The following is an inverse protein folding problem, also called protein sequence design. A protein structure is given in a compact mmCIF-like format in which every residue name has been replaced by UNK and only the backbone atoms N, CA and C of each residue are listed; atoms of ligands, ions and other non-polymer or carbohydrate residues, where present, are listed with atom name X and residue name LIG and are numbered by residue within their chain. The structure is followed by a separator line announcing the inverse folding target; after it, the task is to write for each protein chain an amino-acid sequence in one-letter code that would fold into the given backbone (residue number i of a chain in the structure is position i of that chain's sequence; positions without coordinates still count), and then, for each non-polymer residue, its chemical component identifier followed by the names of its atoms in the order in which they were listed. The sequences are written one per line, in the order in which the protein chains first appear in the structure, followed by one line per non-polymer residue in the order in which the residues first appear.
data_IF_715711462364
#
_entry.id   IF_715711462364
#
_cell.length_a   1.000
_cell.length_b   1.000
_cell.length_c   1.000
_cell.angle_alpha   90.00
_cell.angle_beta   90.00
_cell.angle_gamma   90.00
#
_symmetry.space_group_name_H-M   'P 1'
#
loop_
_entity.id
_entity.type
_entity.pdbx_description
1 polymer ?
#
# COMPACT_ATOMS: atom_id res chain seq x y z
N UNK A 1 -2.01 1.66 -22.39
CA UNK A 1 -3.03 1.87 -21.92
C UNK A 1 -3.00 0.20 -21.63
N UNK A 2 -2.85 -0.11 -20.14
CA UNK A 2 -3.00 -1.98 -20.16
C UNK A 2 -3.91 -2.20 -19.25
N UNK A 3 -4.85 -1.58 -18.49
CA UNK A 3 -5.97 -1.39 -17.27
C UNK A 3 -7.12 -1.62 -18.37
N UNK A 4 -7.29 -1.76 -19.43
CA UNK A 4 -8.18 -2.10 -20.35
C UNK A 4 -8.78 -3.51 -20.21
N UNK A 5 -7.76 -4.71 -19.56
CA UNK A 5 -8.28 -6.26 -19.17
C UNK A 5 -8.66 -6.36 -17.94
N UNK A 6 -8.41 -5.07 -17.09
CA UNK A 6 -8.58 -5.23 -15.27
C UNK A 6 -10.62 -5.07 -15.90
N UNK A 7 -11.33 -5.89 -14.99
CA UNK A 7 -12.79 -5.75 -14.79
C UNK A 7 -12.63 -3.87 -14.09
N UNK A 8 -14.06 -3.58 -14.15
CA UNK A 8 -14.54 -1.99 -13.73
C UNK A 8 -13.88 -1.79 -12.26
N UNK A 9 -14.13 -2.83 -11.44
CA UNK A 9 -13.73 -2.84 -9.88
C UNK A 9 -12.31 -2.47 -8.87
N UNK A 10 -11.53 -3.51 -10.10
CA UNK A 10 -9.91 -3.41 -10.73
C UNK A 10 -9.45 -2.11 -10.82
N UNK A 11 -10.18 -1.48 -12.33
CA UNK A 11 -9.76 -0.32 -12.62
C UNK A 11 -9.93 1.01 -11.09
N UNK A 12 -10.98 1.17 -10.69
CA UNK A 12 -11.35 1.77 -9.42
C UNK A 12 -10.44 1.66 -8.57
N UNK A 13 -10.28 0.55 -8.26
CA UNK A 13 -9.02 0.39 -6.86
C UNK A 13 -7.80 1.05 -7.58
N UNK A 14 -7.41 0.20 -8.56
CA UNK A 14 -5.94 1.01 -9.20
C UNK A 14 -6.28 2.27 -9.02
N UNK A 15 -7.08 3.35 -9.74
CA UNK A 15 -7.29 4.88 -9.67
C UNK A 15 -7.24 4.85 -7.85
N UNK A 16 -7.95 4.08 -7.36
CA UNK A 16 -7.50 4.76 -5.94
C UNK A 16 -6.37 4.47 -5.33
N UNK A 17 -5.23 3.14 -5.47
CA UNK A 17 -3.80 3.37 -4.89
C UNK A 17 -3.35 4.33 -5.94
N UNK A 18 -3.48 4.66 -6.99
CA UNK A 18 -2.54 5.99 -7.46
C UNK A 18 -2.39 7.29 -6.20
N UNK A 19 -3.65 7.51 -5.63
CA UNK A 19 -3.38 9.16 -4.84
C UNK A 19 -2.71 8.47 -3.75
N UNK A 20 -1.98 7.39 -3.14
CA UNK A 20 -1.17 7.22 -1.72
C UNK A 20 0.14 7.07 -3.09
N UNK A 21 0.41 7.12 -3.95
CA UNK A 21 1.83 7.49 -4.46
C UNK A 21 1.97 8.84 -4.98
N UNK A 22 1.85 10.28 -4.49
CA UNK A 22 2.92 11.37 -5.04
C UNK A 22 4.13 11.04 -4.93
N UNK A 23 5.17 12.03 -5.61
CA UNK A 23 6.33 11.73 -6.48
C UNK A 23 7.57 11.88 -5.63
N UNK A 24 8.46 11.48 -5.77
CA UNK A 24 9.88 11.71 -5.52
C UNK A 24 10.11 13.67 -5.48
N UNK A 25 10.41 14.14 -4.57
CA UNK A 25 10.48 15.33 -4.52
C UNK A 25 10.22 16.84 -5.47
N UNK A 26 10.34 16.08 -6.60
CA UNK A 26 10.20 16.96 -7.96
C UNK A 26 8.49 16.80 -8.26
N UNK A 27 7.36 16.42 -7.61
CA UNK A 27 6.37 16.04 -7.73
C UNK A 27 5.58 15.68 -9.28
N UNK A 28 6.26 14.24 -9.73
CA UNK A 28 5.74 13.86 -10.69
C UNK A 28 5.26 12.66 -11.19
N UNK A 29 4.36 11.72 -11.13
CA UNK A 29 3.50 10.83 -10.86
C UNK A 29 4.77 9.82 -11.39
N UNK A 30 4.49 8.57 -10.65
CA UNK A 30 5.49 7.22 -10.45
C UNK A 30 4.99 6.50 -11.01
N UNK A 31 4.01 6.21 -12.10
CA UNK A 31 3.43 5.77 -12.68
C UNK A 31 3.50 5.78 -13.98
N UNK A 32 3.84 4.53 -14.56
CA UNK A 32 3.79 4.37 -16.15
C UNK A 32 2.12 4.19 -16.40
N UNK A 33 1.75 4.93 -17.95
CA UNK A 33 0.65 4.20 -18.70
C UNK A 33 0.22 2.71 -18.86
N UNK A 34 1.57 1.99 -18.13
CA UNK A 34 1.51 0.33 -18.35
C UNK A 34 1.35 -0.35 -16.82
N UNK A 35 0.42 0.61 -15.78
CA UNK A 35 0.22 0.28 -14.45
C UNK A 35 1.59 0.25 -13.74
N UNK A 36 3.17 0.64 -14.17
CA UNK A 36 4.11 0.03 -12.98
C UNK A 36 4.62 1.28 -11.70
N UNK A 37 4.42 0.99 -10.75
CA UNK A 37 4.51 1.88 -9.98
C UNK A 37 6.41 1.85 -9.56
N UNK A 38 6.44 2.86 -9.47
CA UNK A 38 7.47 3.05 -8.44
C UNK A 38 7.90 3.34 -6.99
N UNK A 39 8.11 2.23 -6.49
CA UNK A 39 8.26 2.70 -4.91
C UNK A 39 9.35 1.78 -4.09
N UNK A 40 10.62 2.16 -3.83
CA UNK A 40 11.12 1.40 -3.46
C UNK A 40 12.76 0.53 -4.63
N UNK A 41 12.03 0.78 -6.53
CA UNK A 41 12.05 -0.38 -7.26
C UNK A 41 11.04 0.28 -8.05
N UNK A 42 11.23 -0.67 -8.99
CA UNK A 42 9.72 -0.74 -9.87
C UNK A 42 9.27 -1.79 -10.10
N UNK A 43 7.75 -1.51 -9.75
CA UNK A 43 6.56 -2.92 -9.07
C UNK A 43 5.74 -2.64 -11.04
N UNK A 44 5.26 -3.91 -10.71
CA UNK A 44 4.13 -4.04 -11.80
C UNK A 44 2.75 -4.60 -11.56
N UNK A 45 1.80 -3.67 -10.96
CA UNK A 45 0.59 -4.77 -10.33
C UNK A 45 -0.55 -5.14 -11.01
N UNK A 46 0.17 -5.39 -12.21
CA UNK A 46 -0.45 -6.73 -12.56
C UNK A 46 -0.15 -8.00 -12.76
N UNK A 47 1.13 -7.92 -11.59
CA UNK A 47 1.92 -9.32 -11.16
C UNK A 47 1.43 -9.09 -10.20
N UNK A 48 0.93 -10.38 -9.76
CA UNK A 48 0.82 -11.08 -8.68
C UNK A 48 1.96 -11.30 -7.68
N UNK A 49 3.16 -11.28 -7.87
CA UNK A 49 4.59 -11.63 -7.47
C UNK A 49 4.34 -10.38 -6.66
N UNK A 50 4.41 -9.30 -7.73
CA UNK A 50 4.88 -7.67 -7.12
C UNK A 50 3.83 -6.98 -6.29
N UNK A 51 2.66 -7.53 -6.23
CA UNK A 51 1.59 -7.03 -5.12
C UNK A 51 1.82 -7.97 -3.74
N UNK A 52 2.06 -9.01 -4.06
CA UNK A 52 2.77 -9.42 -2.92
C UNK A 52 3.52 -9.05 -2.25
N UNK A 53 4.85 -8.92 -2.76
CA UNK A 53 5.75 -8.31 -2.25
C UNK A 53 5.50 -7.00 -1.30
N UNK A 54 4.68 -5.96 -2.07
CA UNK A 54 4.52 -4.69 -1.43
C UNK A 54 3.58 -5.02 -0.18
N UNK A 55 2.60 -5.28 -0.61
CA UNK A 55 1.80 -5.91 0.37
C UNK A 55 2.77 -6.51 2.02
N UNK A 56 3.23 -7.26 1.59
CA UNK A 56 4.57 -8.07 2.96
C UNK A 56 5.67 -6.71 3.25
N UNK A 57 6.03 -5.75 2.70
CA UNK A 57 6.68 -4.66 2.76
C UNK A 57 5.67 -3.73 3.63
N UNK A 58 4.64 -3.21 3.30
CA UNK A 58 3.75 -2.21 4.10
C UNK A 58 3.35 -2.84 5.62
N UNK A 59 3.07 -4.24 5.48
CA UNK A 59 2.84 -5.38 6.65
C UNK A 59 4.31 -4.88 7.47
N UNK A 60 5.69 -5.17 6.73
CA UNK A 60 6.55 -4.88 7.83
C UNK A 60 6.62 -3.24 8.36
N UNK A 61 6.46 -2.50 7.29
CA UNK A 61 6.70 -1.07 7.87
C UNK A 61 5.55 -0.57 9.14
N UNK A 62 3.92 -0.94 9.11
CA UNK A 62 3.17 -0.83 10.20
C UNK A 62 4.12 -1.80 11.46
N UNK A 63 4.10 -2.98 11.35
CA UNK A 63 5.08 -3.26 12.64
C UNK A 63 6.51 -2.69 13.00
N UNK A 64 7.43 -2.02 12.22
CA UNK A 64 8.65 -1.62 12.46
C UNK A 64 8.04 0.12 13.12
N UNK A 65 7.41 0.67 12.65
CA UNK A 65 6.57 1.69 13.13
C UNK A 65 5.74 1.86 14.82
N UNK A 66 5.63 0.98 14.48
CA UNK A 66 5.13 0.12 16.36
C UNK A 66 5.98 0.47 17.35
N UNK A 67 7.17 -0.10 16.39
CA UNK A 67 8.17 -0.92 17.40
C UNK A 67 9.47 0.48 18.08
N UNK A 68 9.50 1.44 16.55
CA UNK A 68 9.99 2.79 16.88
C UNK A 68 9.53 3.31 17.51
N UNK A 69 8.01 3.48 17.74
CA UNK A 69 7.04 4.55 18.75
C UNK A 69 6.90 3.92 20.45
N UNK A 70 7.37 2.46 20.33
CA UNK A 70 7.06 2.19 21.58
C UNK A 70 8.66 2.22 22.49
N UNK A 71 9.62 2.31 21.38
CA UNK A 71 10.78 2.51 21.92
C UNK A 71 11.65 3.84 22.10
N UNK A 72 10.74 4.73 21.50
CA UNK A 72 10.86 6.44 21.79
C UNK A 72 10.37 7.06 22.97
N UNK A 73 8.87 6.27 23.57
CA UNK A 73 8.43 6.38 24.27
C UNK A 73 9.23 6.22 25.37
N UNK A 74 9.60 4.72 25.79
CA UNK A 74 10.45 4.31 26.65
C UNK A 74 11.58 5.05 26.90
N UNK A 75 12.31 5.39 25.83
CA UNK A 75 13.48 6.50 25.98
C UNK A 75 13.35 7.81 26.61
N UNK A 76 12.04 8.28 26.40
CA UNK A 76 12.07 9.52 27.13
C UNK A 76 11.05 9.40 28.28
N UNK A 77 11.24 7.77 29.10
CA UNK A 77 10.55 7.90 30.62
C UNK A 77 9.08 7.97 30.44
N UNK A 78 8.37 7.74 29.51
CA UNK A 78 7.21 7.46 29.05
C UNK A 78 6.58 6.30 29.47
N UNK A 79 5.49 5.94 30.19
CA UNK A 79 4.69 4.43 29.76
C UNK A 79 4.48 4.07 29.03
N UNK A 80 4.59 2.38 28.42
CA UNK A 80 3.91 1.91 27.27
C UNK A 80 2.75 1.92 27.42
N UNK A 81 1.29 2.68 26.96
CA UNK A 81 0.07 2.77 26.93
C UNK A 81 -0.39 2.01 25.73
N UNK A 82 -1.46 1.35 25.69
CA UNK A 82 -2.34 1.01 24.26
C UNK A 82 -2.34 2.14 23.20
N UNK A 83 -2.06 3.53 23.22
CA UNK A 83 -1.71 4.44 22.52
C UNK A 83 -1.18 4.57 21.66
N UNK A 84 0.21 3.47 22.14
CA UNK A 84 1.60 3.59 21.47
C UNK A 84 1.47 2.34 20.42
N UNK A 85 0.59 1.81 20.36
CA UNK A 85 -0.36 0.95 18.54
C UNK A 85 -1.02 1.96 18.25
N UNK A 86 -1.16 3.19 18.08
CA UNK A 86 -2.31 3.95 17.30
C UNK A 86 -1.66 4.24 15.99
N UNK A 87 -2.87 3.16 15.18
CA UNK A 87 -2.57 2.87 13.65
C UNK A 87 -2.61 4.19 12.82
N UNK A 88 -2.62 5.37 13.63
CA UNK A 88 -2.81 6.64 12.56
C UNK A 88 -1.62 6.79 11.95
N UNK A 89 -0.25 6.96 12.42
CA UNK A 89 0.85 7.24 11.60
C UNK A 89 0.93 5.60 10.66
N UNK A 90 0.72 4.72 10.61
CA UNK A 90 0.64 3.42 10.23
C UNK A 90 -0.40 3.79 9.06
N UNK A 91 -1.62 4.08 9.54
CA UNK A 91 -2.73 4.74 8.39
C UNK A 91 -2.38 4.41 6.79
N UNK A 92 -1.67 4.83 6.08
CA UNK A 92 -1.31 5.10 5.10
C UNK A 92 -0.98 3.87 4.24
N UNK A 93 -0.24 3.22 5.34
CA UNK A 93 0.39 2.09 4.98
C UNK A 93 -0.53 0.91 4.77
N UNK A 94 -1.49 1.01 6.16
CA UNK A 94 -2.74 -0.12 6.32
C UNK A 94 -3.72 0.30 4.96
N UNK A 95 -3.72 1.39 4.59
CA UNK A 95 -4.90 1.69 3.61
C UNK A 95 -4.84 1.38 2.07
N UNK A 96 -3.14 1.85 2.03
CA UNK A 96 -2.00 0.62 0.96
C UNK A 96 -2.35 -0.94 0.72
N UNK A 97 -1.87 -1.56 2.08
CA UNK A 97 -1.93 -2.82 1.78
C UNK A 97 -3.60 -3.77 1.77
N UNK A 98 -4.18 -3.05 2.27
CA UNK A 98 -5.79 -3.47 2.39
C UNK A 98 -5.97 -3.07 0.66
N UNK A 99 -6.04 -2.16 -0.35
CA UNK A 99 -6.58 -1.65 -2.03
C UNK A 99 -5.44 -2.93 -2.62
N UNK A 100 -4.23 -3.11 -1.86
CA UNK A 100 -3.54 -4.46 -3.12
C UNK A 100 -4.03 -5.36 -2.68
N UNK A 101 -4.58 -5.98 -1.55
CA UNK A 101 -5.57 -7.33 -1.40
C UNK A 101 -6.66 -6.98 -1.93
N UNK A 102 -7.64 -6.04 -1.94
CA UNK A 102 -8.48 -5.58 -2.95
C UNK A 102 -8.62 -5.78 -4.34
N UNK A 103 -7.62 -5.40 -4.69
CA UNK A 103 -7.01 -5.22 -6.46
C UNK A 103 -6.38 -7.19 -6.30
N UNK A 104 -6.19 -7.69 -5.85
CA UNK A 104 -5.43 -9.10 -5.87
C UNK A 104 -7.21 -9.73 -6.06
N UNK A 105 -7.82 -9.96 -5.13
CA UNK A 105 -9.19 -10.44 -5.11
C UNK A 105 -10.09 -10.32 -6.49
N UNK A 106 -9.89 -8.69 -6.90
CA UNK A 106 -11.07 -8.40 -7.82
C UNK A 106 -10.32 -9.30 -9.53
N UNK A 107 -8.99 -9.30 -9.51
CA UNK A 107 -8.15 -10.13 -10.50
C UNK A 107 -8.36 -11.59 -10.75
N UNK A 108 -8.61 -11.96 -9.45
CA UNK A 108 -8.35 -13.69 -9.22
C UNK A 108 -10.09 -13.91 -9.73
N UNK A 109 -10.98 -12.84 -9.36
CA UNK A 109 -12.46 -13.49 -9.64
C UNK A 109 -13.01 -13.06 -10.65
N UNK A 110 -12.42 -12.15 -11.73
CA UNK A 110 -12.49 -11.49 -12.39
C UNK A 110 -14.41 -10.94 -12.46
N UNK A 111 -14.02 -9.83 -11.24
CA UNK A 111 -15.60 -9.43 -10.63
C UNK A 111 -16.97 -10.33 -10.80
N UNK A 112 -16.45 -11.89 -10.40
CA UNK A 112 -17.44 -12.95 -10.54
C UNK A 112 -18.72 -12.25 -9.31
N UNK A 113 -18.15 -11.79 -8.17
CA UNK A 113 -19.14 -11.29 -7.30
C UNK A 113 -19.14 -10.25 -6.85
N UNK A 114 -20.18 -9.85 -7.80
CA UNK A 114 -21.44 -8.92 -7.60
C UNK A 114 -22.10 -9.09 -6.44
#
# INVERSE_FOLDING_TARGET
MDCEKFSPNAREIFNEITKYYPPNPWNQPQWTEDGKVFDNGWHDLRKEFDRTWLITWYERLIGSTIVTLAGDRKNKGGKLTRDVFSLKLSKRWIELAVLLKELDFQIETLDLVE
#
